data_IF_095373967071
#
_entry.id   IF_095373967071
#
_cell.length_a   1.000
_cell.length_b   1.000
_cell.length_c   1.000
_cell.angle_alpha   90.00
_cell.angle_beta   90.00
_cell.angle_gamma   90.00
#
_symmetry.space_group_name_H-M   'P 1'
#
loop_
_entity.id
_entity.type
_entity.pdbx_description
1 polymer ?
#
# COMPACT_ATOMS: atom_id res chain seq x y z
N UNK A 1 29.06 18.63 -19.18
CA UNK A 1 28.82 18.10 -17.72
C UNK A 1 28.64 17.06 -16.79
N UNK A 2 29.87 16.91 -16.39
CA UNK A 2 30.68 15.83 -15.36
C UNK A 2 29.37 15.33 -14.95
N UNK A 3 28.77 13.29 -14.71
CA UNK A 3 27.64 13.31 -14.49
C UNK A 3 27.91 12.65 -13.16
N UNK A 4 27.61 13.64 -11.87
CA UNK A 4 27.30 13.95 -10.45
C UNK A 4 27.32 12.64 -10.23
N UNK A 5 26.33 12.16 -10.29
CA UNK A 5 26.13 10.64 -9.63
C UNK A 5 26.97 9.50 -9.71
N UNK A 6 27.61 8.77 -11.01
CA UNK A 6 28.57 8.48 -11.51
C UNK A 6 29.24 8.59 -10.65
N UNK A 7 29.65 10.21 -10.32
CA UNK A 7 31.18 10.53 -9.77
C UNK A 7 30.85 10.46 -8.46
N UNK A 8 29.57 10.33 -7.69
CA UNK A 8 29.84 10.12 -6.53
C UNK A 8 29.84 8.84 -5.86
N UNK A 9 29.13 7.52 -6.79
CA UNK A 9 28.96 6.79 -6.44
C UNK A 9 30.65 5.92 -6.80
N UNK A 10 31.46 6.52 -7.93
CA UNK A 10 32.57 6.12 -7.61
C UNK A 10 33.64 6.60 -6.70
N UNK A 11 33.81 7.95 -6.09
CA UNK A 11 34.13 8.17 -4.95
C UNK A 11 33.92 7.51 -3.50
N UNK A 12 32.73 7.38 -3.41
CA UNK A 12 32.25 6.36 -2.42
C UNK A 12 32.85 4.87 -2.48
N UNK A 13 33.03 4.55 -3.49
CA UNK A 13 33.67 3.05 -3.93
C UNK A 13 34.81 3.04 -3.68
N UNK A 14 35.55 4.24 -4.06
CA UNK A 14 37.20 3.97 -3.96
C UNK A 14 37.56 4.34 -2.29
N UNK A 15 36.41 5.60 -1.90
CA UNK A 15 36.90 5.89 -0.36
C UNK A 15 36.72 4.43 0.30
N UNK A 16 35.66 3.36 0.09
CA UNK A 16 35.65 2.38 0.99
C UNK A 16 36.85 1.20 0.14
N UNK A 17 37.63 1.09 -0.66
CA UNK A 17 38.56 0.22 -1.16
C UNK A 17 39.85 0.50 -0.67
N UNK A 18 40.12 2.06 -0.16
CA UNK A 18 41.30 2.31 0.68
C UNK A 18 41.46 1.76 2.47
N UNK A 19 40.60 1.03 2.85
CA UNK A 19 40.76 0.48 3.67
C UNK A 19 41.12 -1.29 3.55
N UNK A 20 41.25 -1.67 2.08
CA UNK A 20 41.55 -2.67 1.35
C UNK A 20 42.63 -2.84 0.77
N UNK A 21 43.99 -2.13 1.47
CA UNK A 21 45.14 -1.84 1.01
C UNK A 21 45.65 -3.36 0.61
N UNK A 22 45.74 -4.52 1.43
CA UNK A 22 45.98 -6.15 0.95
C UNK A 22 45.33 -6.73 -0.33
N UNK A 23 44.59 -6.18 -0.95
CA UNK A 23 43.80 -6.51 -1.78
C UNK A 23 44.86 -6.63 -3.27
N UNK A 24 44.83 -7.94 -4.10
CA UNK A 24 45.46 -7.93 -5.48
C UNK A 24 44.78 -6.61 -6.05
N UNK A 25 45.29 -6.30 -7.35
CA UNK A 25 44.68 -5.36 -8.17
C UNK A 25 43.26 -6.15 -8.78
N UNK A 26 43.36 -7.44 -9.30
CA UNK A 26 42.15 -8.16 -10.11
C UNK A 26 41.13 -8.45 -8.72
N UNK A 27 41.77 -8.42 -7.42
CA UNK A 27 40.22 -8.59 -6.59
C UNK A 27 39.85 -7.05 -6.09
N UNK A 28 40.74 -6.07 -6.28
CA UNK A 28 40.17 -4.64 -6.03
C UNK A 28 39.48 -4.34 -7.51
N UNK A 29 39.46 -4.61 -8.62
CA UNK A 29 38.39 -4.43 -9.45
C UNK A 29 37.19 -5.46 -9.60
N UNK A 30 37.50 -6.57 -8.69
CA UNK A 30 36.18 -7.15 -8.74
C UNK A 30 35.11 -6.60 -7.47
N UNK A 31 35.72 -5.87 -6.91
CA UNK A 31 35.21 -5.82 -4.87
C UNK A 31 34.69 -4.17 -5.67
N UNK A 32 35.34 -3.67 -6.51
CA UNK A 32 34.61 -2.04 -7.12
C UNK A 32 33.70 -2.61 -7.76
N UNK A 33 33.38 -3.58 -8.74
CA UNK A 33 32.35 -3.61 -9.33
C UNK A 33 30.80 -4.13 -8.43
N UNK A 34 31.65 -5.12 -7.47
CA UNK A 34 29.75 -5.93 -6.88
C UNK A 34 29.78 -4.71 -5.94
N UNK A 35 30.41 -3.75 -5.08
CA UNK A 35 30.28 -2.60 -4.86
C UNK A 35 29.74 -1.36 -5.15
N UNK A 36 30.06 -0.91 -6.26
CA UNK A 36 29.33 -0.39 -7.27
C UNK A 36 27.97 -1.13 -7.41
N UNK A 37 27.75 -2.60 -7.97
CA UNK A 37 26.08 -2.88 -8.25
C UNK A 37 25.43 -2.60 -6.70
N UNK A 38 25.87 -3.26 -5.50
CA UNK A 38 24.87 -3.09 -4.48
C UNK A 38 24.85 -1.79 -3.95
N UNK A 39 25.71 -0.86 -4.20
CA UNK A 39 25.20 0.48 -4.09
C UNK A 39 24.42 1.19 -4.90
N UNK A 40 24.50 0.84 -6.12
CA UNK A 40 23.16 1.47 -7.14
C UNK A 40 21.65 0.46 -6.90
N UNK A 41 21.74 -0.69 -6.37
CA UNK A 41 20.66 -1.45 -5.98
C UNK A 41 19.84 -0.76 -4.94
N UNK A 42 20.63 -0.62 -3.66
CA UNK A 42 20.34 0.05 -2.85
C UNK A 42 19.37 1.89 -2.86
N UNK A 43 20.39 2.41 -3.35
CA UNK A 43 20.26 3.84 -4.10
C UNK A 43 18.58 4.04 -4.69
N UNK A 44 18.99 3.26 -5.96
CA UNK A 44 17.82 2.77 -6.59
C UNK A 44 15.98 2.91 -5.60
N UNK A 45 16.83 1.26 -4.51
CA UNK A 45 15.37 1.05 -3.88
C UNK A 45 14.94 2.09 -2.77
N UNK A 46 15.98 2.97 -2.30
CA UNK A 46 15.18 3.65 -1.62
C UNK A 46 15.19 4.88 -2.07
N UNK A 47 15.89 5.63 -3.23
CA UNK A 47 15.92 6.60 -3.37
C UNK A 47 15.22 6.88 -4.91
N UNK A 48 14.28 6.19 -5.06
CA UNK A 48 13.43 5.93 -6.56
C UNK A 48 12.92 7.62 -7.00
N UNK A 49 12.11 8.46 -6.40
CA UNK A 49 11.81 9.28 -6.78
C UNK A 49 13.42 10.62 -6.76
N UNK A 50 14.12 10.65 -5.56
CA UNK A 50 15.12 11.15 -6.19
C UNK A 50 16.58 10.81 -7.72
N UNK A 51 16.47 9.73 -7.25
CA UNK A 51 17.04 8.71 -8.62
C UNK A 51 16.65 9.00 -9.97
N UNK A 52 14.93 9.06 -9.76
CA UNK A 52 14.20 9.67 -11.47
C UNK A 52 14.39 10.98 -11.54
N UNK A 53 14.71 11.53 -10.56
CA UNK A 53 15.09 13.19 -10.76
C UNK A 53 16.44 13.47 -11.12
N UNK A 54 17.53 12.46 -10.80
CA UNK A 54 18.95 12.95 -10.80
C UNK A 54 19.38 12.11 -12.40
N UNK A 55 18.70 10.83 -12.72
CA UNK A 55 19.72 10.03 -13.86
C UNK A 55 18.71 10.50 -15.13
N UNK A 56 17.74 11.13 -15.17
CA UNK A 56 16.50 11.52 -16.55
C UNK A 56 16.10 12.73 -16.79
N UNK A 57 17.62 13.56 -16.77
CA UNK A 57 17.49 14.95 -17.27
C UNK A 57 18.66 15.01 -18.73
N UNK A 58 17.63 15.84 -19.26
CA UNK A 58 17.81 16.69 -20.51
C UNK A 58 19.52 17.38 -20.46
N UNK A 59 20.48 16.97 -21.16
CA UNK A 59 21.30 17.96 -21.23
C UNK A 59 21.38 19.26 -21.02
N UNK A 60 20.43 19.34 -21.79
CA UNK A 60 19.80 21.17 -21.64
C UNK A 60 19.38 21.61 -20.53
N UNK A 61 19.30 21.40 -19.43
CA UNK A 61 18.90 21.47 -17.79
C UNK A 61 19.67 21.29 -17.07
N UNK A 62 20.21 22.10 -16.40
CA UNK A 62 21.22 21.72 -15.48
C UNK A 62 21.04 21.44 -14.02
N UNK A 63 21.46 20.53 -13.36
CA UNK A 63 20.33 20.06 -11.65
C UNK A 63 20.99 21.75 -11.11
N UNK A 64 19.32 22.27 -10.15
CA UNK A 64 20.01 23.31 -9.39
C UNK A 64 20.64 23.16 -8.56
N UNK A 65 21.67 23.95 -8.44
CA UNK A 65 22.27 24.15 -7.45
C UNK A 65 21.81 23.53 -6.21
N UNK A 66 20.73 23.67 -5.51
CA UNK A 66 19.73 22.66 -4.83
C UNK A 66 20.02 21.46 -4.03
N UNK A 67 19.69 20.82 -6.14
CA UNK A 67 19.53 19.36 -5.57
C UNK A 67 20.81 18.42 -5.62
N UNK A 68 21.85 19.31 -6.14
CA UNK A 68 23.49 18.89 -6.18
C UNK A 68 23.96 18.67 -5.15
N UNK A 69 23.49 19.79 -4.25
CA UNK A 69 24.06 19.67 -2.64
C UNK A 69 23.17 18.70 -1.94
N UNK A 70 22.51 17.63 -2.40
CA UNK A 70 22.08 16.28 -1.82
C UNK A 70 23.29 15.74 -1.59
N UNK A 71 24.15 15.92 -3.21
CA UNK A 71 25.56 14.39 -3.01
C UNK A 71 26.78 15.50 -2.14
N UNK A 72 26.65 16.80 -2.42
CA UNK A 72 27.32 17.58 -1.20
C UNK A 72 27.64 17.36 0.58
N UNK A 73 26.38 17.20 1.20
CA UNK A 73 26.22 16.87 2.46
C UNK A 73 26.61 16.02 2.98
N UNK A 74 27.97 15.82 3.77
CA UNK A 74 28.55 15.15 5.17
C UNK A 74 28.69 13.65 4.43
N UNK A 75 29.96 13.38 3.35
CA UNK A 75 30.91 12.42 3.13
C UNK A 75 30.90 11.22 4.37
N UNK A 76 30.87 11.58 5.29
CA UNK A 76 31.21 10.49 6.67
C UNK A 76 29.77 9.74 6.60
N UNK A 77 28.57 10.37 6.24
CA UNK A 77 27.42 9.65 7.22
C UNK A 77 26.35 8.60 5.57
N UNK A 78 27.03 9.23 4.44
CA UNK A 78 27.16 8.31 3.26
C UNK A 78 28.25 7.63 3.06
N UNK A 79 29.17 7.55 3.50
CA UNK A 79 30.23 6.10 3.70
C UNK A 79 30.02 5.42 4.94
N UNK A 80 29.36 5.57 5.94
CA UNK A 80 28.69 4.89 7.20
C UNK A 80 27.84 4.27 6.32
N UNK A 81 26.66 4.64 5.89
CA UNK A 81 25.55 3.59 5.26
C UNK A 81 26.03 3.00 3.94
N UNK A 82 26.82 3.47 3.04
CA UNK A 82 27.93 2.73 2.01
C UNK A 82 28.29 1.72 2.71
N UNK A 83 29.32 1.82 3.77
CA UNK A 83 30.10 0.62 3.99
C UNK A 83 28.95 -0.32 4.78
N UNK A 84 27.83 0.11 5.12
CA UNK A 84 27.10 -1.01 5.89
C UNK A 84 26.30 -1.51 4.91
N UNK A 85 25.86 -0.93 3.49
CA UNK A 85 24.99 -1.38 2.45
C UNK A 85 26.27 -2.57 1.81
N UNK A 86 27.52 -2.61 1.74
CA UNK A 86 28.37 -3.84 1.21
C UNK A 86 29.10 -4.54 2.05
N UNK A 87 28.46 -4.32 3.55
CA UNK A 87 29.31 -4.98 4.37
C UNK A 87 30.63 -5.01 4.92
N UNK A 88 31.35 -3.96 4.42
CA UNK A 88 32.31 -3.89 4.86
C UNK A 88 32.93 -3.50 6.16
N UNK A 89 33.04 -4.31 7.07
CA UNK A 89 33.31 -3.91 8.33
C UNK A 89 34.36 -2.91 9.06
N UNK A 90 35.44 -3.17 8.34
CA UNK A 90 36.18 -2.25 8.64
C UNK A 90 36.49 -1.01 8.13
N UNK A 91 36.01 -0.87 7.03
CA UNK A 91 35.85 0.55 6.40
C UNK A 91 34.41 1.47 7.74
N UNK A 92 33.41 0.36 8.03
CA UNK A 92 32.32 0.77 9.02
C UNK A 92 33.22 1.26 10.36
N UNK A 93 34.32 0.25 10.93
CA UNK A 93 34.70 0.81 12.28
C UNK A 93 35.44 2.37 11.85
N UNK A 94 36.56 2.13 10.66
CA UNK A 94 36.86 3.54 10.34
C UNK A 94 36.47 4.52 10.31
N UNK A 95 34.93 4.48 9.98
CA UNK A 95 34.29 5.94 9.56
C UNK A 95 33.72 6.39 10.71
N UNK A 96 33.13 5.26 12.27
CA UNK A 96 32.93 6.06 12.96
C UNK A 96 33.76 5.64 13.92
N UNK A 97 34.76 5.72 14.28
CA UNK A 97 35.92 5.77 14.99
C UNK A 97 35.60 6.80 16.41
N UNK A 98 35.47 8.22 15.81
CA UNK A 98 35.43 9.34 16.61
C UNK A 98 33.89 9.31 16.65
N UNK A 99 32.79 9.20 16.09
CA UNK A 99 31.35 9.25 16.18
C UNK A 99 30.66 8.01 16.33
N UNK A 100 30.13 7.22 17.16
CA UNK A 100 29.43 6.50 16.90
C UNK A 100 27.20 6.87 16.57
N UNK A 101 27.56 8.18 17.05
CA UNK A 101 26.16 8.68 16.55
C UNK A 101 25.94 8.73 14.96
N UNK A 102 26.98 8.72 14.23
CA UNK A 102 26.81 7.89 12.79
C UNK A 102 26.31 7.04 12.47
N UNK A 103 26.02 5.76 13.33
CA UNK A 103 25.96 4.10 13.03
C UNK A 103 23.72 4.89 12.91
N UNK A 104 23.22 5.74 13.72
CA UNK A 104 21.79 6.29 13.66
C UNK A 104 21.65 7.67 13.07
N UNK A 105 22.63 7.80 11.78
CA UNK A 105 22.68 9.24 10.83
C UNK A 105 21.71 8.67 9.66
N UNK A 106 21.01 9.62 9.08
CA UNK A 106 20.06 9.02 7.80
C UNK A 106 20.94 9.59 6.84
N UNK A 107 21.64 8.51 6.40
CA UNK A 107 21.71 9.05 4.77
C UNK A 107 20.74 9.68 3.57
N UNK A 108 20.98 10.65 2.77
CA UNK A 108 20.09 10.85 1.90
C UNK A 108 19.84 10.30 0.45
N UNK A 109 20.77 9.39 0.51
CA UNK A 109 21.04 8.86 -0.58
C UNK A 109 20.78 7.06 -0.38
N UNK A 110 21.49 6.23 1.12
CA UNK A 110 21.13 4.91 1.32
C UNK A 110 20.77 4.99 2.52
N UNK A 111 19.84 6.05 3.39
CA UNK A 111 19.20 5.47 4.53
C UNK A 111 19.92 5.56 5.56
N UNK A 112 19.33 5.10 7.06
CA UNK A 112 20.28 4.66 7.50
C UNK A 112 21.27 3.71 7.52
N UNK A 113 22.34 3.03 7.99
CA UNK A 113 23.37 2.43 7.57
C UNK A 113 22.54 1.08 7.82
N UNK A 114 21.98 0.67 8.93
CA UNK A 114 20.97 -0.26 9.19
C UNK A 114 20.35 -1.13 8.29
N UNK A 115 19.32 0.35 7.61
CA UNK A 115 18.11 0.15 6.82
C UNK A 115 19.39 -0.48 5.07
N UNK A 116 19.94 0.50 5.06
CA UNK A 116 21.12 0.12 3.97
C UNK A 116 21.69 -1.34 3.63
N UNK A 117 22.15 -1.64 4.65
CA UNK A 117 22.59 -3.41 4.95
C UNK A 117 21.34 -4.15 5.26
N UNK A 118 19.74 -3.81 5.26
CA UNK A 118 18.94 -4.72 5.40
C UNK A 118 18.58 -4.81 3.85
N UNK A 119 18.39 -3.52 3.12
CA UNK A 119 18.28 -3.94 1.67
C UNK A 119 19.08 -4.30 0.80
N UNK A 120 20.12 -4.31 0.75
CA UNK A 120 21.70 -5.15 0.68
C UNK A 120 21.55 -6.56 0.83
N UNK A 121 20.50 -7.17 1.92
CA UNK A 121 20.38 -8.24 2.40
C UNK A 121 21.62 -8.86 3.05
N UNK A 122 22.12 -8.09 3.48
CA UNK A 122 23.49 -8.41 4.45
C UNK A 122 23.08 -8.80 6.05
N UNK A 123 22.81 -10.13 6.23
CA UNK A 123 22.20 -10.53 7.40
C UNK A 123 23.37 -10.18 8.70
N UNK A 124 24.80 -10.54 8.20
CA UNK A 124 25.60 -10.59 9.21
C UNK A 124 26.42 -9.65 9.95
N UNK A 125 25.80 -8.13 9.37
CA UNK A 125 26.00 -6.48 9.37
C UNK A 125 24.72 -6.14 10.21
N UNK A 126 23.72 -6.71 9.79
CA UNK A 126 22.34 -6.23 11.06
C UNK A 126 22.34 -6.91 11.82
N UNK A 127 22.77 -7.88 11.99
CA UNK A 127 23.00 -8.99 13.34
C UNK A 127 24.33 -7.62 14.15
N UNK A 128 25.48 -7.37 13.43
CA UNK A 128 26.42 -6.61 14.51
C UNK A 128 25.52 -5.13 14.83
N UNK A 129 24.97 -4.48 14.00
CA UNK A 129 24.06 -3.48 14.63
C UNK A 129 23.16 -3.85 15.33
N UNK A 130 22.41 -4.67 15.37
CA UNK A 130 21.37 -5.30 16.36
C UNK A 130 22.44 -5.27 17.92
N UNK A 131 23.63 -6.00 17.87
CA UNK A 131 24.31 -6.44 18.51
C UNK A 131 24.86 -5.20 19.57
N UNK A 132 25.64 -4.55 18.91
CA UNK A 132 25.72 -2.84 19.05
C UNK A 132 24.74 -2.22 19.76
N UNK A 133 23.27 -2.20 19.11
CA UNK A 133 22.10 -1.68 19.65
C UNK A 133 22.24 -1.97 21.41
N UNK A 134 21.94 -3.78 21.50
CA UNK A 134 21.57 -4.27 22.81
C UNK A 134 23.06 -3.88 23.90
N UNK A 135 24.24 -3.62 23.27
CA UNK A 135 25.02 -3.48 24.21
C UNK A 135 25.26 -1.94 25.00
N UNK A 136 24.72 -0.89 24.21
CA UNK A 136 24.87 0.49 24.06
C UNK A 136 23.29 1.72 24.28
N UNK A 137 22.32 0.39 24.12
CA UNK A 137 21.06 0.96 24.19
C UNK A 137 20.93 1.94 25.72
N UNK A 138 21.79 2.82 25.75
CA UNK A 138 21.36 3.70 27.08
C UNK A 138 20.97 4.82 26.19
N UNK A 139 19.82 5.84 27.41
CA UNK A 139 18.87 6.62 26.72
C UNK A 139 18.73 7.11 25.64
N UNK A 140 19.91 8.00 25.00
CA UNK A 140 20.29 8.91 24.20
C UNK A 140 20.08 8.49 22.50
N UNK A 141 19.24 8.88 21.60
CA UNK A 141 18.96 8.84 20.38
C UNK A 141 18.06 7.62 19.88
N UNK A 142 17.23 7.72 21.54
CA UNK A 142 16.18 6.77 21.10
C UNK A 142 15.03 6.96 19.91
N UNK A 143 15.08 7.91 19.38
CA UNK A 143 13.50 8.08 18.57
C UNK A 143 14.41 8.26 16.90
N UNK A 144 15.82 8.51 16.52
CA UNK A 144 16.75 7.42 15.59
C UNK A 144 17.07 6.21 15.39
N UNK A 145 17.27 5.81 16.51
CA UNK A 145 17.44 4.12 16.81
C UNK A 145 16.11 4.28 16.16
N UNK A 146 15.05 3.64 16.87
CA UNK A 146 13.66 3.30 16.22
C UNK A 146 13.38 3.41 15.07
N UNK A 147 13.83 4.85 14.06
CA UNK A 147 13.75 5.02 13.05
C UNK A 147 14.27 4.67 12.22
N UNK A 148 16.03 4.14 11.90
CA UNK A 148 16.69 2.99 11.72
C UNK A 148 16.13 1.84 11.65
N UNK A 149 15.30 1.22 12.76
CA UNK A 149 14.64 0.03 13.14
C UNK A 149 14.24 -0.27 12.13
N UNK A 150 12.94 0.91 12.05
CA UNK A 150 11.54 0.65 11.17
C UNK A 150 11.51 0.65 9.73
N UNK A 151 12.82 2.06 9.68
CA UNK A 151 13.24 2.22 8.14
C UNK A 151 13.97 0.40 7.55
N UNK A 152 14.83 -0.21 8.06
CA UNK A 152 15.66 -1.09 8.07
C UNK A 152 14.43 -2.37 7.94
N UNK A 153 13.79 -2.73 8.76
CA UNK A 153 12.16 -3.43 8.51
C UNK A 153 11.36 -3.19 6.99
N UNK A 154 11.37 -2.16 6.64
CA UNK A 154 10.74 -1.77 5.89
C UNK A 154 11.56 -2.07 3.91
N UNK A 155 13.54 -1.81 4.45
CA UNK A 155 14.03 -2.08 3.10
C UNK A 155 13.96 -3.68 2.95
N UNK A 156 14.81 -4.35 4.40
CA UNK A 156 14.36 -5.72 3.96
C UNK A 156 13.10 -6.72 3.55
N UNK A 157 11.45 -6.13 3.65
CA UNK A 157 10.52 -6.29 3.40
C UNK A 157 10.64 -6.30 1.71
N UNK A 158 10.70 -4.55 0.82
CA UNK A 158 10.94 -4.53 -0.04
C UNK A 158 11.99 -5.35 -0.70
N UNK A 159 12.99 -5.56 -0.25
CA UNK A 159 14.27 -6.23 -0.86
C UNK A 159 13.78 -7.87 -0.70
N UNK A 160 12.83 -8.13 -0.32
CA UNK A 160 12.55 -9.19 0.05
C UNK A 160 13.53 -10.41 0.80
N UNK A 161 14.12 -9.88 1.65
CA UNK A 161 15.20 -10.19 2.71
C UNK A 161 14.54 -11.01 3.73
N UNK A 162 13.42 -11.90 3.41
CA UNK A 162 12.91 -12.58 4.43
C UNK A 162 13.47 -13.02 6.12
N UNK A 163 14.61 -13.57 6.18
CA UNK A 163 15.37 -13.88 7.18
C UNK A 163 15.87 -12.80 8.02
N UNK A 164 16.53 -11.61 7.37
CA UNK A 164 16.45 -10.31 7.97
C UNK A 164 15.13 -9.70 8.78
N UNK A 165 13.92 -10.01 7.92
CA UNK A 165 12.79 -9.54 8.19
C UNK A 165 12.45 -10.19 9.39
N UNK A 166 12.50 -11.54 9.42
CA UNK A 166 12.27 -12.26 10.61
C UNK A 166 12.94 -12.13 12.02
N UNK A 167 14.07 -11.73 11.73
CA UNK A 167 15.33 -11.35 12.82
C UNK A 167 14.75 -9.78 13.19
N UNK A 168 14.76 -8.81 12.81
CA UNK A 168 13.94 -7.53 13.32
C UNK A 168 12.89 -7.53 13.56
N UNK A 169 11.64 -7.99 12.88
CA UNK A 169 10.36 -8.13 13.51
C UNK A 169 10.33 -8.00 14.86
N UNK A 170 10.56 -9.17 15.22
CA UNK A 170 10.36 -9.47 17.10
C UNK A 170 11.46 -8.63 18.19
N UNK A 171 12.45 -8.21 17.46
CA UNK A 171 13.35 -7.47 18.35
C UNK A 171 12.87 -6.09 17.96
N UNK A 172 12.11 -5.55 16.82
CA UNK A 172 11.48 -4.28 17.21
C UNK A 172 10.15 -4.48 18.06
N UNK A 173 9.09 -5.36 18.18
CA UNK A 173 8.16 -5.93 18.78
C UNK A 173 8.46 -5.52 20.30
N UNK A 174 9.64 -6.19 20.80
CA UNK A 174 10.30 -6.41 22.04
C UNK A 174 11.26 -5.31 22.25
N UNK A 175 11.26 -4.61 21.57
CA UNK A 175 11.97 -3.46 22.43
C UNK A 175 11.48 -1.93 22.19
N UNK A 176 10.48 -1.62 20.83
CA UNK A 176 9.88 -0.52 21.01
C UNK A 176 8.09 -0.99 20.29
N UNK A 177 7.43 -1.33 21.37
CA UNK A 177 5.79 -2.15 21.24
C UNK A 177 4.78 -1.29 20.22
N UNK A 178 4.78 0.06 20.59
CA UNK A 178 4.34 1.02 19.65
C UNK A 178 5.21 1.53 18.18
N UNK A 179 4.28 0.54 17.00
CA UNK A 179 5.14 1.17 15.76
C UNK A 179 4.53 2.49 14.97
N UNK A 180 5.42 2.93 14.48
CA UNK A 180 4.51 4.34 13.68
C UNK A 180 3.74 4.11 12.69
N UNK A 181 2.72 4.68 12.39
CA UNK A 181 1.64 4.62 11.45
C UNK A 181 2.37 4.63 10.18
N UNK A 182 3.34 5.26 9.83
CA UNK A 182 3.88 5.88 8.74
C UNK A 182 4.91 4.42 8.56
N UNK A 183 5.37 3.75 9.47
CA UNK A 183 6.22 2.59 9.61
C UNK A 183 5.57 1.35 9.30
N UNK A 184 4.23 1.54 9.97
CA UNK A 184 3.42 -0.12 9.51
C UNK A 184 3.16 0.13 8.40
N UNK A 185 2.18 1.10 7.46
CA UNK A 185 2.10 1.82 6.66
C UNK A 185 3.04 1.22 5.43
N UNK A 186 4.32 1.14 5.48
CA UNK A 186 5.40 0.90 4.76
C UNK A 186 5.28 -0.36 4.63
N UNK A 187 5.83 -0.88 6.01
CA UNK A 187 5.47 -2.34 6.13
C UNK A 187 5.26 -3.53 5.34
N UNK A 188 3.50 -3.12 5.52
CA UNK A 188 2.16 -4.08 5.14
C UNK A 188 2.26 -3.53 3.61
N UNK A 189 2.30 -2.39 2.57
CA UNK A 189 2.79 -2.31 1.39
C UNK A 189 3.29 -2.84 0.69
N UNK A 190 4.33 -2.67 1.10
CA UNK A 190 5.94 -3.66 0.57
C UNK A 190 5.63 -5.06 0.86
N UNK A 191 5.41 -5.94 1.96
CA UNK A 191 4.94 -7.72 2.07
C UNK A 191 3.70 -7.33 1.14
N UNK A 192 2.92 -6.92 0.92
CA UNK A 192 1.66 -7.17 0.08
C UNK A 192 2.50 -6.83 -1.63
N UNK A 193 3.15 -5.96 -1.99
CA UNK A 193 4.18 -5.50 -3.24
C UNK A 193 5.02 -6.92 -3.16
N UNK A 194 5.81 -7.45 -2.27
CA UNK A 194 6.49 -8.83 -2.19
C UNK A 194 5.67 -9.84 -2.48
N UNK A 195 3.95 -9.73 -2.43
CA UNK A 195 3.38 -11.39 -2.41
C UNK A 195 3.51 -11.90 -1.58
N UNK A 196 4.08 -11.91 -0.34
CA UNK A 196 4.22 -12.90 0.46
C UNK A 196 3.18 -12.36 2.12
N UNK A 197 2.02 -13.78 1.66
CA UNK A 197 1.22 -13.86 2.96
C UNK A 197 1.58 -13.71 4.14
N UNK A 198 2.82 -14.84 4.24
CA UNK A 198 3.11 -15.06 5.53
C UNK A 198 3.81 -13.68 6.30
N UNK A 199 3.72 -13.15 5.53
CA UNK A 199 5.41 -11.64 5.85
C UNK A 199 3.49 -10.44 6.18
N UNK A 200 2.94 -10.40 5.16
CA UNK A 200 2.04 -9.77 5.41
C UNK A 200 1.11 -10.05 7.06
N UNK A 201 1.04 -11.97 7.18
CA UNK A 201 0.21 -12.08 7.90
C UNK A 201 0.92 -11.45 9.68
N UNK A 202 2.29 -11.52 9.67
CA UNK A 202 3.36 -11.34 10.11
C UNK A 202 3.31 -9.66 10.74
N UNK A 203 3.80 -8.75 9.83
CA UNK A 203 3.58 -7.57 9.80
C UNK A 203 1.75 -7.01 10.73
N UNK A 204 0.51 -7.79 10.20
CA UNK A 204 -0.34 -7.68 11.24
C UNK A 204 -0.61 -7.95 12.40
N UNK A 205 0.00 -8.82 12.52
CA UNK A 205 0.17 -9.33 14.03
C UNK A 205 0.70 -8.48 14.89
N UNK A 206 1.86 -7.22 14.33
CA UNK A 206 2.23 -6.51 14.66
C UNK A 206 1.58 -5.33 15.45
N UNK A 207 0.61 -4.84 13.99
CA UNK A 207 -0.03 -3.30 14.54
C UNK A 207 -1.61 -3.57 15.01
N UNK A 208 -1.17 -3.44 16.15
CA UNK A 208 -2.50 -3.55 16.94
C UNK A 208 -3.85 -1.77 16.83
N UNK A 209 -3.05 -1.23 16.17
CA UNK A 209 -3.60 0.10 16.07
C UNK A 209 -3.84 0.92 14.34
N UNK A 210 -3.57 -0.15 13.05
CA UNK A 210 -4.05 0.01 11.97
C UNK A 210 -4.90 1.00 11.76
N UNK A 211 -4.34 2.26 11.04
CA UNK A 211 -6.09 2.68 10.86
C UNK A 211 -6.83 2.05 9.62
N UNK A 212 -8.08 2.23 9.66
CA UNK A 212 -8.97 1.02 8.42
C UNK A 212 -8.26 1.83 7.13
N UNK A 213 -7.40 2.76 7.15
CA UNK A 213 -7.61 3.25 5.32
C UNK A 213 -6.22 2.73 5.27
N UNK A 214 -5.46 2.44 6.27
CA UNK A 214 -3.97 1.82 6.16
C UNK A 214 -4.54 0.51 5.45
N UNK A 215 -5.08 -0.03 6.01
CA UNK A 215 -5.46 -1.53 5.72
C UNK A 215 -6.29 -2.04 4.42
N UNK A 216 -7.08 -0.77 3.92
CA UNK A 216 -7.70 -0.98 2.99
C UNK A 216 -7.53 -0.28 2.20
N UNK A 217 -6.35 0.49 1.88
CA UNK A 217 -4.90 0.71 0.92
C UNK A 217 -4.18 -0.44 0.60
N UNK A 218 -4.13 -1.61 1.62
CA UNK A 218 -2.82 -2.51 1.33
C UNK A 218 -4.08 -3.72 0.85
N UNK A 219 -5.12 -3.74 1.18
CA UNK A 219 -5.91 -4.70 0.45
C UNK A 219 -6.48 -3.96 -0.88
N UNK A 220 -6.23 -2.92 -1.00
CA UNK A 220 -6.72 -2.53 -2.81
C UNK A 220 -5.52 -2.85 -3.69
N UNK A 221 -4.37 -2.70 -3.13
CA UNK A 221 -3.14 -3.16 -3.81
C UNK A 221 -3.27 -4.20 -4.18
N UNK A 222 -3.63 -5.21 -3.24
CA UNK A 222 -3.68 -6.72 -3.19
C UNK A 222 -4.84 -7.06 -4.55
N UNK A 223 -5.89 -6.38 -4.52
CA UNK A 223 -6.87 -6.29 -5.59
C UNK A 223 -6.42 -6.51 -6.77
N UNK A 224 -5.73 -4.79 -6.97
CA UNK A 224 -4.90 -4.54 -8.36
C UNK A 224 -4.19 -5.56 -8.87
N UNK A 225 -3.11 -6.05 -7.95
CA UNK A 225 -1.69 -7.13 -8.46
C UNK A 225 -2.76 -8.36 -8.71
N UNK A 226 -3.81 -8.74 -8.57
CA UNK A 226 -4.47 -9.87 -8.61
C UNK A 226 -3.98 -10.79 -7.33
N UNK A 227 -3.21 -10.16 -5.97
CA UNK A 227 -3.30 -11.34 -5.13
C UNK A 227 -4.33 -11.63 -3.88
N UNK A 228 -5.25 -12.31 -4.71
CA UNK A 228 -6.61 -12.93 -4.05
C UNK A 228 -6.75 -13.70 -2.63
N UNK A 229 -5.12 -14.21 -2.13
CA UNK A 229 -5.11 -14.64 -1.06
C UNK A 229 -4.80 -13.71 -0.37
N UNK A 230 -4.32 -12.81 -0.37
CA UNK A 230 -3.49 -11.53 0.75
C UNK A 230 -4.99 -10.97 0.51
N UNK A 231 -5.84 -10.38 -0.20
CA UNK A 231 -7.14 -9.77 -0.35
C UNK A 231 -7.96 -10.55 0.73
N UNK A 232 -8.13 -11.90 0.55
CA UNK A 232 -8.75 -12.72 1.16
C UNK A 232 -8.54 -12.76 2.73
N UNK A 233 -7.45 -13.15 3.15
CA UNK A 233 -6.48 -13.04 4.48
C UNK A 233 -6.60 -11.79 4.58
N UNK A 234 -6.90 -10.57 4.67
CA UNK A 234 -7.23 -9.57 5.46
C UNK A 234 -8.52 -9.46 5.81
N UNK A 235 -9.79 -10.32 5.40
CA UNK A 235 -11.45 -10.07 5.55
C UNK A 235 -11.75 -11.72 6.63
N UNK A 236 -11.04 -12.62 6.15
CA UNK A 236 -11.02 -14.21 7.27
C UNK A 236 -10.39 -13.64 8.55
N UNK A 237 -9.73 -13.26 8.81
CA UNK A 237 -8.48 -12.58 9.69
C UNK A 237 -9.36 -11.75 10.94
N UNK A 238 -10.15 -10.83 10.11
CA UNK A 238 -10.91 -10.20 10.58
C UNK A 238 -10.08 -8.51 10.79
N UNK A 239 -9.01 -8.08 10.10
CA UNK A 239 -8.47 -6.77 10.00
C UNK A 239 -8.94 -6.13 9.19
N UNK A 240 -9.84 -6.86 8.12
CA UNK A 240 -10.84 -5.66 7.45
C UNK A 240 -12.14 -6.36 7.59
N UNK A 241 -13.27 -5.97 8.12
CA UNK A 241 -14.50 -6.07 8.24
C UNK A 241 -14.77 -6.07 6.57
N UNK A 242 -15.19 -7.66 6.24
CA UNK A 242 -16.10 -7.20 4.90
C UNK A 242 -17.06 -6.68 4.52
N UNK A 243 -18.16 -5.99 5.74
CA UNK A 243 -19.47 -5.20 5.39
C UNK A 243 -19.10 -4.12 6.04
N UNK A 244 -18.15 -3.38 6.00
CA UNK A 244 -17.87 -2.02 6.76
C UNK A 244 -16.88 -1.36 5.16
N UNK A 245 -17.48 -0.10 5.33
CA UNK A 245 -16.72 0.83 4.08
C UNK A 245 -15.10 1.03 4.93
N UNK A 246 -13.97 0.77 4.29
CA UNK A 246 -13.03 0.86 4.77
C UNK A 246 -12.57 2.63 4.10
N UNK A 247 -12.62 3.21 3.20
CA UNK A 247 -12.56 4.68 3.00
C UNK A 247 -13.79 4.98 2.64
N UNK A 248 -13.62 6.30 2.09
CA UNK A 248 -15.33 6.70 1.98
C UNK A 248 -16.16 6.06 0.46
N UNK A 249 -15.23 5.46 0.03
CA UNK A 249 -15.94 4.71 -1.74
C UNK A 249 -15.44 3.32 -1.84
N UNK A 250 -15.45 2.64 -0.60
CA UNK A 250 -14.73 1.08 -0.93
C UNK A 250 -15.34 0.32 0.51
N UNK A 251 -15.67 -0.82 -0.27
CA UNK A 251 -16.33 -1.98 0.50
C UNK A 251 -15.15 -3.42 0.21
N UNK A 252 -14.55 -4.20 0.62
CA UNK A 252 -14.13 -5.41 0.00
C UNK A 252 -14.98 -6.22 -1.10
N UNK A 253 -16.61 -6.04 -1.15
CA UNK A 253 -17.00 -6.09 -2.36
C UNK A 253 -17.55 -6.03 -3.61
N UNK A 254 -17.81 -4.58 -2.80
CA UNK A 254 -17.92 -3.24 -3.91
C UNK A 254 -16.34 -2.86 -4.57
N UNK A 255 -15.06 -3.34 -4.04
CA UNK A 255 -13.77 -3.41 -4.48
C UNK A 255 -13.63 -4.24 -5.76
N UNK A 256 -13.98 -5.84 -5.46
CA UNK A 256 -13.75 -7.16 -6.08
C UNK A 256 -14.41 -6.75 -7.52
N UNK A 257 -16.09 -6.08 -7.55
CA UNK A 257 -16.97 -5.76 -8.52
C UNK A 257 -15.85 -4.84 -9.14
N UNK A 258 -15.39 -3.76 -8.90
CA UNK A 258 -14.86 -2.51 -9.11
C UNK A 258 -13.87 -3.46 -10.30
N UNK A 259 -13.32 -3.88 -10.01
CA UNK A 259 -12.24 -4.53 -10.41
C UNK A 259 -12.40 -5.73 -11.53
N UNK A 260 -13.70 -6.50 -11.34
CA UNK A 260 -14.41 -7.26 -11.58
C UNK A 260 -13.70 -8.54 -11.49
N UNK A 261 -13.20 -9.11 -10.63
CA UNK A 261 -12.82 -10.04 -9.79
C UNK A 261 -13.85 -11.28 -9.09
N UNK A 262 -13.66 -12.12 -10.40
CA UNK A 262 -15.05 -13.59 -10.13
C UNK A 262 -15.11 -13.89 -9.04
N UNK A 263 -13.18 -14.13 -8.70
CA UNK A 263 -12.71 -15.49 -7.86
C UNK A 263 -12.70 -14.79 -6.07
N UNK A 264 -12.41 -13.20 -6.11
CA UNK A 264 -12.55 -12.43 -5.09
C UNK A 264 -13.71 -12.49 -4.69
N UNK A 265 -14.64 -11.89 -5.96
CA UNK A 265 -16.08 -11.92 -5.10
C UNK A 265 -16.62 -12.92 -4.92
N UNK A 266 -16.72 -14.13 -5.19
CA UNK A 266 -17.27 -15.14 -4.57
C UNK A 266 -16.54 -15.54 -3.27
N UNK A 267 -15.16 -15.45 -3.24
CA UNK A 267 -14.77 -15.59 -1.94
C UNK A 267 -15.21 -14.71 -0.80
N UNK A 268 -15.29 -13.52 -0.88
CA UNK A 268 -15.83 -12.53 0.01
C UNK A 268 -17.17 -12.31 0.12
N UNK A 269 -18.05 -13.07 -0.63
CA UNK A 269 -19.44 -13.73 -0.47
C UNK A 269 -19.50 -14.83 1.14
N UNK A 270 -18.60 -15.37 0.88
CA UNK A 270 -18.50 -17.02 1.30
C UNK A 270 -18.20 -16.70 2.18
N UNK A 271 -17.18 -15.76 2.49
CA UNK A 271 -17.36 -14.98 4.42
C UNK A 271 -17.99 -14.38 4.71
N UNK A 272 -19.28 -14.43 4.04
CA UNK A 272 -20.23 -13.32 4.68
C UNK A 272 -20.19 -11.88 4.72
N UNK A 273 -19.77 -12.08 3.11
CA UNK A 273 -19.96 -10.54 2.78
C UNK A 273 -21.11 -9.84 2.32
N UNK A 274 -21.73 -8.43 2.46
CA UNK A 274 -23.20 -8.44 2.20
C UNK A 274 -23.38 -7.69 0.54
N UNK A 275 -23.81 -8.87 -0.18
CA UNK A 275 -23.83 -8.59 -1.36
C UNK A 275 -24.82 -6.85 -2.27
N UNK A 276 -24.87 -6.12 -1.10
CA UNK A 276 -25.59 -5.09 -0.89
C UNK A 276 -24.72 -4.01 -0.76
N UNK A 277 -24.11 -4.54 -0.06
CA UNK A 277 -22.40 -3.35 -0.01
C UNK A 277 -22.64 -3.10 1.92
N UNK A 278 -22.11 -1.97 2.18
CA UNK A 278 -21.41 -1.67 3.42
C UNK A 278 -22.63 -0.99 3.80
N UNK A 279 -22.90 -1.37 5.08
CA UNK A 279 -24.10 -1.12 5.93
C UNK A 279 -24.25 0.23 6.17
N UNK A 280 -22.96 1.21 6.47
CA UNK A 280 -22.64 2.30 7.01
C UNK A 280 -22.52 3.57 6.15
N UNK A 281 -22.89 3.37 4.85
CA UNK A 281 -22.88 4.66 3.89
C UNK A 281 -23.04 5.75 4.25
N UNK A 282 -22.82 6.86 4.30
CA UNK A 282 -23.56 8.13 4.56
C UNK A 282 -24.79 8.28 3.57
N UNK A 283 -26.06 8.88 4.11
CA UNK A 283 -27.22 9.06 3.04
C UNK A 283 -26.34 9.91 1.79
N UNK A 284 -26.39 9.61 0.50
CA UNK A 284 -26.59 10.71 -0.50
C UNK A 284 -24.68 10.45 -1.63
N UNK A 285 -23.89 9.25 -1.13
CA UNK A 285 -22.80 9.01 -1.19
C UNK A 285 -23.20 7.31 -1.98
N UNK A 286 -24.54 6.54 -1.25
CA UNK A 286 -24.10 5.17 -1.66
C UNK A 286 -24.21 4.90 -2.57
N UNK A 287 -25.20 5.21 -3.56
CA UNK A 287 -25.29 4.53 -4.81
C UNK A 287 -24.00 3.89 -5.35
N UNK A 288 -22.85 4.74 -5.18
CA UNK A 288 -21.63 4.18 -6.14
C UNK A 288 -21.18 2.77 -5.04
N UNK A 289 -21.41 2.46 -4.08
CA UNK A 289 -21.04 1.50 -3.49
C UNK A 289 -21.52 -0.11 -3.34
N UNK A 290 -22.89 0.38 -3.81
CA UNK A 290 -23.82 -1.18 -3.93
C UNK A 290 -23.49 -1.74 -5.11
N UNK A 291 -22.90 -3.23 -4.53
CA UNK A 291 -21.98 -3.38 -5.69
C UNK A 291 -23.00 -3.96 -6.93
N UNK A 292 -23.68 -4.18 -6.93
CA UNK A 292 -24.86 -4.43 -8.27
C UNK A 292 -25.12 -3.85 -8.69
N UNK A 293 -25.13 -2.42 -8.23
CA UNK A 293 -25.02 -0.78 -9.13
C UNK A 293 -24.09 -0.65 -9.94
N UNK A 294 -22.67 -1.20 -9.32
CA UNK A 294 -21.33 -0.98 -10.41
C UNK A 294 -21.28 -2.45 -11.47
N UNK A 295 -21.25 -3.75 -10.87
CA UNK A 295 -21.49 -4.16 -11.78
C UNK A 295 -22.41 -4.24 -12.64
N UNK A 296 -23.77 -3.99 -12.76
CA UNK A 296 -24.45 -3.22 -13.78
C UNK A 296 -24.18 -1.79 -14.45
N UNK A 297 -23.30 -1.26 -13.99
CA UNK A 297 -22.32 -0.06 -15.31
C UNK A 297 -21.81 -0.74 -15.86
N UNK A 298 -20.94 -1.69 -14.77
CA UNK A 298 -19.86 -1.88 -15.58
C UNK A 298 -20.05 -3.28 -16.78
N UNK A 299 -20.95 -3.93 -16.72
CA UNK A 299 -21.23 -4.68 -17.97
C UNK A 299 -21.26 -6.03 -17.41
N UNK A 300 -20.79 -6.20 -16.25
CA UNK A 300 -20.55 -7.59 -15.62
C UNK A 300 -21.38 -8.77 -15.41
N UNK A 301 -21.34 -9.11 -16.38
CA UNK A 301 -22.60 -10.47 -16.40
C UNK A 301 -22.79 -11.42 -15.26
N UNK A 302 -21.36 -12.12 -14.70
CA UNK A 302 -20.89 -12.99 -13.93
C UNK A 302 -20.91 -12.12 -12.45
N UNK A 303 -20.55 -11.09 -12.65
CA UNK A 303 -20.70 -10.65 -11.30
C UNK A 303 -22.27 -10.11 -10.74
N UNK A 304 -22.81 -9.57 -11.82
CA UNK A 304 -24.74 -9.72 -11.64
C UNK A 304 -25.41 -10.94 -11.36
N UNK A 305 -24.90 -11.86 -11.66
CA UNK A 305 -25.36 -13.04 -11.70
C UNK A 305 -24.90 -13.83 -10.24
N UNK A 306 -23.31 -13.79 -9.62
CA UNK A 306 -23.41 -14.49 -8.47
C UNK A 306 -23.71 -12.99 -7.39
N UNK A 307 -23.96 -12.21 -7.49
CA UNK A 307 -24.72 -11.01 -6.42
C UNK A 307 -25.93 -11.30 -6.36
N UNK A 308 -26.82 -11.73 -7.34
CA UNK A 308 -28.05 -11.68 -7.30
C UNK A 308 -28.28 -13.21 -6.83
N UNK A 309 -27.33 -14.21 -6.94
CA UNK A 309 -27.27 -15.47 -6.38
C UNK A 309 -27.18 -15.34 -4.86
N UNK A 310 -26.25 -14.43 -4.44
CA UNK A 310 -25.89 -14.13 -2.92
C UNK A 310 -27.06 -13.09 -2.10
N UNK A 311 -28.07 -13.28 -3.10
CA UNK A 311 -29.33 -12.38 -2.00
C UNK A 311 -29.35 -10.68 -3.02
N UNK A 312 -28.74 -10.13 -3.77
CA UNK A 312 -28.57 -8.85 -3.64
C UNK A 312 -29.31 -8.08 -4.29
N UNK A 313 -30.15 -7.22 -3.20
CA UNK A 313 -31.25 -6.58 -3.79
C UNK A 313 -31.45 -5.81 -5.05
N UNK A 314 -32.47 -6.31 -6.17
CA UNK A 314 -32.15 -5.69 -7.63
C UNK A 314 -33.27 -4.47 -7.75
N UNK A 315 -33.49 -3.75 -6.25
CA UNK A 315 -34.24 -2.55 -6.64
C UNK A 315 -33.43 -1.71 -6.31
N UNK A 316 -31.91 -1.51 -5.18
CA UNK A 316 -31.25 -0.69 -5.17
C UNK A 316 -30.47 -0.40 -6.05
N UNK A 317 -30.76 -0.69 -7.66
CA UNK A 317 -30.20 -0.53 -8.74
C UNK A 317 -31.00 0.43 -9.63
N UNK A 318 -31.01 2.07 -9.73
CA UNK A 318 -31.59 2.53 -10.39
C UNK A 318 -32.66 2.14 -11.33
N UNK A 319 -33.55 2.45 -11.94
CA UNK A 319 -34.32 1.41 -13.28
C UNK A 319 -34.04 2.06 -14.62
N UNK A 320 -32.98 3.26 -14.56
CA UNK A 320 -32.15 3.75 -16.10
C UNK A 320 -31.42 2.27 -16.01
N UNK A 321 -30.96 2.67 -15.01
CA UNK A 321 -28.71 1.14 -15.31
C UNK A 321 -29.43 0.24 -15.63
N UNK A 322 -30.84 -0.60 -15.17
CA UNK A 322 -31.52 -1.75 -15.35
C UNK A 322 -31.89 -1.82 -16.87
N UNK A 323 -32.49 -0.48 -17.36
CA UNK A 323 -32.59 -0.54 -19.10
C UNK A 323 -31.95 -0.29 -20.05
N UNK A 324 -30.50 0.27 -19.56
CA UNK A 324 -29.29 0.01 -20.71
C UNK A 324 -28.63 -1.02 -20.37
N UNK A 325 -28.55 -1.38 -19.47
CA UNK A 325 -27.85 -3.15 -18.97
C UNK A 325 -28.89 -4.12 -20.17
N UNK A 326 -30.24 -4.00 -19.67
CA UNK A 326 -31.02 -5.28 -20.43
C UNK A 326 -30.97 -4.82 -21.93
N UNK A 327 -31.49 -3.87 -22.56
CA UNK A 327 -31.38 -3.40 -23.88
C UNK A 327 -30.23 -3.44 -24.80
N UNK A 328 -28.78 -3.52 -24.36
CA UNK A 328 -27.71 -3.35 -24.97
C UNK A 328 -27.15 -4.67 -24.81
N UNK A 329 -26.28 -5.19 -24.23
CA UNK A 329 -25.47 -6.14 -23.84
C UNK A 329 -25.58 -7.59 -23.19
N UNK A 330 -26.74 -7.24 -22.31
CA UNK A 330 -26.77 -8.19 -21.44
C UNK A 330 -28.00 -9.53 -22.03
N UNK A 331 -28.71 -8.59 -22.92
CA UNK A 331 -29.31 -10.04 -23.96
C UNK A 331 -28.36 -10.65 -25.38
N UNK A 332 -27.38 -9.76 -25.67
CA UNK A 332 -25.94 -10.58 -26.34
C UNK A 332 -25.15 -11.32 -25.37
N UNK A 333 -24.99 -11.15 -24.37
CA UNK A 333 -23.81 -11.97 -23.67
C UNK A 333 -24.24 -13.46 -22.45
N UNK A 334 -25.59 -13.73 -22.51
CA UNK A 334 -26.10 -15.27 -22.12
C UNK A 334 -26.19 -14.66 -20.90
N UNK A 335 -27.11 -13.60 -20.43
CA UNK A 335 -27.30 -13.83 -18.77
C UNK A 335 -28.61 -14.81 -18.62
N UNK A 336 -28.48 -15.56 -17.74
CA UNK A 336 -29.55 -16.48 -17.95
C UNK A 336 -30.83 -15.68 -17.62
N UNK A 337 -31.67 -16.73 -18.51
CA UNK A 337 -32.93 -16.05 -19.03
C UNK A 337 -34.21 -16.23 -17.57
N UNK A 338 -34.25 -17.19 -16.82
CA UNK A 338 -34.46 -17.02 -15.35
C UNK A 338 -34.55 -16.14 -14.96
N UNK A 339 -33.16 -15.81 -14.70
CA UNK A 339 -32.90 -14.93 -13.81
C UNK A 339 -32.90 -13.34 -14.52
N UNK A 340 -33.21 -12.96 -15.72
CA UNK A 340 -33.28 -11.85 -16.33
C UNK A 340 -34.96 -11.86 -15.96
N UNK A 341 -35.22 -12.93 -15.63
CA UNK A 341 -36.85 -12.96 -15.80
C UNK A 341 -37.66 -12.02 -14.83
N UNK A 342 -36.48 -12.87 -13.50
CA UNK A 342 -36.72 -12.42 -12.39
C UNK A 342 -36.14 -11.39 -11.69
N UNK A 343 -35.15 -10.57 -11.95
CA UNK A 343 -34.82 -9.25 -12.07
C UNK A 343 -36.29 -8.51 -12.71
N UNK A 344 -36.41 -8.62 -13.43
CA UNK A 344 -37.69 -8.15 -14.31
C UNK A 344 -38.93 -8.23 -13.42
N UNK A 345 -39.06 -9.00 -13.10
CA UNK A 345 -40.16 -9.13 -11.90
C UNK A 345 -40.23 -8.42 -10.71
N UNK A 346 -38.79 -8.31 -10.00
CA UNK A 346 -38.41 -7.83 -8.89
C UNK A 346 -38.64 -5.97 -9.18
N UNK A 347 -38.31 -5.18 -10.51
CA UNK A 347 -38.32 -4.23 -10.97
C UNK A 347 -39.81 -3.90 -10.89
N UNK A 348 -40.34 -4.50 -11.57
CA UNK A 348 -42.25 -4.63 -11.59
C UNK A 348 -42.70 -4.02 -10.32
N UNK A 349 -42.26 -5.50 -9.40
CA UNK A 349 -42.79 -5.07 -8.08
C UNK A 349 -42.40 -3.44 -7.48
N UNK A 350 -41.17 -3.07 -7.61
CA UNK A 350 -40.57 -1.84 -6.72
C UNK A 350 -41.11 -0.13 -7.41
N UNK A 351 -41.31 -0.20 -8.98
CA UNK A 351 -42.37 0.33 -9.72
C UNK A 351 -43.73 0.76 -8.99
N UNK A 352 -44.18 -0.68 -8.96
CA UNK A 352 -45.63 -0.15 -8.55
C UNK A 352 -45.64 0.26 -6.80
N UNK A 353 -44.46 -0.38 -5.81
CA UNK A 353 -44.37 0.33 -4.57
C UNK A 353 -44.32 1.97 -4.73
N UNK A 354 -43.34 2.23 -5.63
CA UNK A 354 -43.07 3.31 -5.72
C UNK A 354 -43.74 4.90 -6.10
N UNK A 355 -45.12 3.87 -6.73
CA UNK A 355 -46.56 4.30 -7.50
C UNK A 355 -47.10 4.80 -6.52
N UNK A 356 -47.83 3.72 -5.78
CA UNK A 356 -48.42 3.81 -4.51
C UNK A 356 -48.02 4.67 -3.25
N UNK A 357 -46.62 4.68 -2.87
CA UNK A 357 -46.52 5.62 -2.05
C UNK A 357 -46.37 7.20 -2.70
N UNK A 358 -46.12 7.47 -3.80
CA UNK A 358 -46.33 8.59 -4.20
C UNK A 358 -48.02 9.39 -4.23
N UNK A 359 -48.69 8.06 -4.52
CA UNK A 359 -50.52 8.40 -4.57
C UNK A 359 -50.74 8.65 -3.22
N UNK A 360 -50.09 7.26 -2.01
CA UNK A 360 -50.57 7.80 -0.89
C UNK A 360 -50.05 8.96 0.19
N UNK A 361 -49.06 9.73 -0.81
CA UNK A 361 -48.33 10.78 -0.22
C UNK A 361 -49.01 12.19 -0.72
N UNK A 362 -49.51 12.06 -1.77
CA UNK A 362 -50.22 12.73 -2.60
C UNK A 362 -51.38 12.86 -1.82
N UNK A 363 -52.58 12.17 -1.30
CA UNK A 363 -53.90 11.98 -0.93
C UNK A 363 -53.93 12.75 0.48
N UNK A 364 -52.51 12.67 1.58
CA UNK A 364 -52.40 13.21 2.48
C UNK A 364 -52.18 14.69 2.81
N UNK A 365 -51.88 15.53 1.85
CA UNK A 365 -51.54 16.48 2.19
C UNK A 365 -52.85 17.43 2.68
N UNK A 366 -53.00 17.90 3.51
CA UNK A 366 -54.05 18.57 4.28
C UNK A 366 -54.80 19.88 3.38
N UNK A 367 -55.55 20.47 3.07
CA UNK A 367 -55.74 21.50 2.21
C UNK A 367 -55.15 23.01 3.09
N UNK A 368 -54.02 22.68 3.02
CA UNK A 368 -52.92 23.88 3.81
C UNK A 368 -53.10 24.96 2.85
N UNK A 369 -54.16 25.41 1.75
CA UNK A 369 -54.30 26.89 1.18
C UNK A 369 -55.94 27.15 1.60
N UNK A 370 -56.65 28.25 3.06
CA UNK A 370 -57.62 28.43 3.06
C UNK A 370 -57.79 29.62 2.00
N UNK A 371 -59.24 29.31 1.21
CA UNK A 371 -59.71 30.23 0.31
C UNK A 371 -59.73 31.61 0.54
N UNK A 372 -59.24 32.29 -0.29
CA UNK A 372 -59.07 33.77 -0.32
C UNK A 372 -60.62 34.21 -0.27
N UNK A 373 -61.18 34.57 0.81
CA UNK A 373 -62.55 35.26 1.18
C UNK A 373 -62.31 36.50 0.03
N UNK A 374 -63.32 36.84 -1.05
CA UNK A 374 -63.51 37.72 -1.85
C UNK A 374 -64.21 38.72 -0.65
N UNK A 375 -63.53 40.46 -0.71
CA UNK A 375 -63.91 41.21 -0.08
C UNK A 375 -64.44 41.74 -1.66
N UNK A 376 -66.20 42.35 -1.67
CA UNK A 376 -66.63 42.92 -1.95
C UNK A 376 -66.68 44.40 -1.58
N UNK A 377 -66.40 45.72 -2.08
CA UNK A 377 -66.58 47.34 -1.68
C UNK A 377 -67.06 47.26 -0.60
#
# INVERSE_FOLDING_TARGET
MDPIFPNFMRNIVEDLLVVEDQLSDRDKETTRADYTQTLCIVAVSRCARLAYSVFIRDIDHPIRPTKAAIFAPEVHVNRVAAAAAVGNLEALRASVAHDTTLLWQRSLIFGHPLAAASAAGDLLMVQIFCKYFKRNARFEGIVEQKDAFEEAIEAAIAGRHRHITSFLLPLHKNTWPDVSESAFKGWLLAAVGACDIDLVYKVLGHGHYAKPATIGRAFNQAVERGYINIALLFCEKGFLPVSISYDRYSCPVGTAVRHQNLTLLKGLLDIGGDPNGPINTPLGIGHHLIPLVVAVRNWWVEGIEVLLRAGADPTLVPARNWNIALNTRLTKKNLDPALARDVRMALKRSAWKSTALSQNALSHIPDLFPSTGSRQS
#
